data_IF_948626377665
#
_entry.id   IF_948626377665
#
_cell.length_a   1.000
_cell.length_b   1.000
_cell.length_c   1.000
_cell.angle_alpha   90.00
_cell.angle_beta   90.00
_cell.angle_gamma   90.00
#
_symmetry.space_group_name_H-M   'P 1'
#
loop_
_entity.id
_entity.type
_entity.pdbx_description
1 polymer ?
#
# COMPACT_ATOMS: atom_id res chain seq x y z
N UNK A 1 -29.37 3.51 -37.79
CA UNK A 1 -28.09 3.71 -38.47
C UNK A 1 -27.23 5.05 -36.94
N UNK A 2 -26.27 4.65 -36.53
CA UNK A 2 -25.01 5.17 -35.97
C UNK A 2 -24.94 4.37 -34.53
N UNK A 3 -24.08 3.38 -34.97
CA UNK A 3 -22.81 2.40 -33.98
C UNK A 3 -22.21 2.10 -34.47
N UNK A 4 -20.86 2.79 -35.01
CA UNK A 4 -19.77 2.52 -35.43
C UNK A 4 -19.01 3.87 -34.99
N UNK A 5 -17.79 3.41 -34.43
CA UNK A 5 -16.63 4.03 -34.13
C UNK A 5 -16.60 4.55 -32.48
N UNK A 6 -16.76 3.35 -31.39
CA UNK A 6 -16.24 3.47 -30.17
C UNK A 6 -14.80 2.05 -30.65
N UNK A 7 -13.71 2.16 -31.46
CA UNK A 7 -12.68 1.26 -31.31
C UNK A 7 -11.52 2.10 -31.48
N UNK A 8 -11.13 3.01 -30.47
CA UNK A 8 -9.48 3.15 -30.13
C UNK A 8 -9.39 2.09 -29.76
N UNK A 9 -8.16 1.23 -29.88
CA UNK A 9 -7.64 0.38 -29.24
C UNK A 9 -7.02 1.50 -28.09
N UNK A 10 -7.18 1.24 -26.97
CA UNK A 10 -6.65 1.73 -25.97
C UNK A 10 -4.99 0.96 -26.14
N UNK A 11 -4.05 2.05 -27.02
CA UNK A 11 -2.72 1.74 -26.37
C UNK A 11 -2.23 1.41 -24.82
N UNK A 12 -1.86 0.47 -24.75
CA UNK A 12 -1.14 0.11 -23.85
C UNK A 12 -0.16 0.46 -23.03
N UNK A 13 -0.44 1.87 -22.49
CA UNK A 13 0.95 3.12 -22.26
C UNK A 13 1.59 2.25 -21.22
N UNK A 14 2.84 2.40 -21.18
CA UNK A 14 3.30 1.09 -20.04
C UNK A 14 3.38 2.35 -19.12
N UNK A 15 3.17 2.02 -17.79
CA UNK A 15 3.20 2.63 -17.09
C UNK A 15 4.67 2.57 -15.94
N UNK A 16 5.31 2.61 -15.14
CA UNK A 16 6.15 2.91 -14.23
C UNK A 16 6.06 2.40 -13.03
N UNK A 17 6.26 0.60 -13.21
CA UNK A 17 5.97 0.13 -11.56
C UNK A 17 6.53 1.04 -10.12
N UNK A 18 7.34 1.50 -10.51
CA UNK A 18 8.29 1.88 -9.41
C UNK A 18 7.83 3.44 -9.00
N UNK A 19 7.21 4.34 -9.73
CA UNK A 19 6.16 5.71 -9.34
C UNK A 19 4.62 5.73 -10.50
N UNK A 20 4.27 4.53 -10.82
CA UNK A 20 2.89 4.47 -11.36
C UNK A 20 2.84 5.68 -12.20
N UNK A 21 3.47 6.61 -12.68
CA UNK A 21 3.80 7.30 -14.13
C UNK A 21 3.59 6.49 -15.38
N UNK A 22 3.08 7.14 -16.25
CA UNK A 22 3.28 7.01 -18.12
C UNK A 22 4.52 6.92 -18.15
N UNK A 23 5.21 5.82 -18.88
CA UNK A 23 6.63 5.84 -19.32
C UNK A 23 6.99 5.35 -20.58
N UNK A 24 7.92 5.55 -21.49
CA UNK A 24 8.19 5.58 -23.09
C UNK A 24 8.13 4.32 -23.34
N UNK A 25 7.94 3.95 -23.99
CA UNK A 25 8.13 2.62 -24.46
C UNK A 25 9.50 2.36 -24.66
N UNK A 26 10.24 1.08 -24.68
CA UNK A 26 11.67 0.73 -24.36
C UNK A 26 12.32 1.60 -23.17
N UNK A 27 12.11 2.44 -22.36
CA UNK A 27 12.67 2.99 -21.33
C UNK A 27 13.24 2.02 -20.26
N UNK A 28 14.50 1.68 -20.58
CA UNK A 28 15.42 0.83 -19.51
C UNK A 28 15.32 1.11 -17.69
N UNK A 29 14.68 2.54 -17.94
CA UNK A 29 14.69 3.17 -16.57
C UNK A 29 14.03 4.10 -16.06
N UNK A 30 13.24 4.25 -15.30
CA UNK A 30 12.18 5.59 -15.53
C UNK A 30 12.86 7.00 -15.46
N UNK A 31 12.50 7.55 -16.27
CA UNK A 31 12.85 9.11 -16.03
C UNK A 31 12.96 10.31 -14.57
N UNK A 32 11.64 9.54 -14.23
CA UNK A 32 11.08 10.37 -12.96
C UNK A 32 11.55 9.62 -11.61
N UNK A 33 11.95 8.20 -11.58
CA UNK A 33 11.76 8.06 -10.34
C UNK A 33 13.17 6.95 -10.22
N UNK A 34 14.07 6.15 -11.60
CA UNK A 34 14.71 5.48 -11.70
C UNK A 34 14.78 4.14 -11.42
N UNK A 35 13.49 3.87 -10.82
CA UNK A 35 13.24 2.49 -11.39
C UNK A 35 13.89 1.89 -12.37
N UNK A 36 14.01 0.44 -12.13
CA UNK A 36 14.35 -0.45 -13.45
C UNK A 36 13.71 -1.94 -13.26
N UNK A 37 12.80 -2.07 -13.81
CA UNK A 37 12.47 -3.71 -13.41
C UNK A 37 13.28 -4.79 -13.28
N UNK A 38 14.60 -4.65 -14.11
CA UNK A 38 15.49 -5.89 -13.95
C UNK A 38 16.28 -5.65 -12.70
N UNK A 39 16.88 -4.86 -12.33
CA UNK A 39 17.15 -4.16 -11.27
C UNK A 39 16.12 -4.87 -10.05
N UNK A 40 15.13 -4.49 -9.92
CA UNK A 40 14.09 -4.49 -8.93
C UNK A 40 13.76 -5.89 -8.28
N UNK A 41 13.51 -6.85 -9.71
CA UNK A 41 13.49 -8.10 -9.69
C UNK A 41 14.80 -9.04 -9.31
N UNK A 42 16.01 -8.69 -9.68
CA UNK A 42 17.51 -9.39 -9.24
C UNK A 42 17.15 -9.34 -7.60
N UNK A 43 17.04 -8.07 -6.41
CA UNK A 43 16.59 -7.68 -5.55
C UNK A 43 15.23 -8.08 -5.13
N UNK A 44 14.60 -8.62 -5.18
CA UNK A 44 12.70 -8.37 -4.71
C UNK A 44 13.07 -9.86 -4.13
N UNK A 45 12.15 -9.82 -3.09
CA UNK A 45 11.78 -11.53 -2.47
C UNK A 45 11.07 -12.12 -2.98
N UNK A 46 11.53 -13.21 -3.14
CA UNK A 46 10.28 -14.18 -4.36
C UNK A 46 9.50 -14.15 -3.84
N UNK A 47 8.65 -13.80 -2.54
CA UNK A 47 7.16 -13.85 -1.84
C UNK A 47 6.38 -13.51 -1.96
N UNK A 48 6.97 -11.86 -2.48
CA UNK A 48 6.05 -10.71 -3.04
C UNK A 48 5.72 -11.09 -4.40
N UNK A 49 4.64 -10.20 -4.59
CA UNK A 49 3.77 -9.91 -5.72
C UNK A 49 4.65 -9.53 -6.77
N UNK A 50 4.93 -9.82 -7.90
CA UNK A 50 5.68 -9.07 -9.27
C UNK A 50 5.12 -7.86 -9.43
N UNK A 51 5.58 -6.35 -10.12
CA UNK A 51 5.38 -5.84 -10.42
C UNK A 51 4.99 -5.69 -11.48
N UNK A 52 3.18 -5.29 -12.04
CA UNK A 52 2.73 -5.72 -13.45
C UNK A 52 1.55 -6.36 -12.80
N UNK A 53 1.52 -7.15 -11.75
CA UNK A 53 0.58 -8.17 -11.25
C UNK A 53 -0.79 -7.26 -11.29
N UNK A 54 -2.21 -8.12 -11.60
CA UNK A 54 -3.49 -7.23 -11.55
C UNK A 54 -4.31 -8.25 -10.80
N UNK A 55 -4.45 -7.43 -9.74
CA UNK A 55 -5.56 -7.75 -8.29
C UNK A 55 -6.58 -6.95 -8.19
N UNK A 56 -7.53 -8.21 -8.53
CA UNK A 56 -9.10 -7.38 -9.08
C UNK A 56 -9.34 -6.77 -9.83
N UNK A 57 -8.61 -7.32 -10.91
CA UNK A 57 -9.05 -6.83 -12.19
C UNK A 57 -8.93 -5.46 -12.31
N UNK A 58 -8.77 -4.70 -11.08
CA UNK A 58 -8.44 -2.86 -11.26
C UNK A 58 -7.54 -2.74 -10.81
N UNK A 59 -6.75 -3.14 -10.05
CA UNK A 59 -4.90 -2.69 -9.00
C UNK A 59 -4.39 -3.34 -10.10
N UNK A 60 -3.28 -2.54 -10.55
CA UNK A 60 -1.96 -2.91 -11.35
C UNK A 60 -0.75 -2.70 -9.78
N UNK A 61 0.19 -3.66 -9.64
CA UNK A 61 0.61 -3.91 -8.80
C UNK A 61 2.41 -3.54 -8.83
N UNK A 62 2.63 -2.28 -8.05
CA UNK A 62 4.29 -1.91 -8.21
C UNK A 62 4.73 -2.51 -7.36
N UNK A 63 6.04 -1.39 -6.70
CA UNK A 63 7.47 -1.91 -6.49
C UNK A 63 6.82 -1.89 -4.86
N UNK A 64 7.14 -3.19 -3.85
CA UNK A 64 7.27 -2.90 -2.49
C UNK A 64 7.40 -1.48 -1.74
N UNK A 65 6.56 -0.90 -0.99
CA UNK A 65 6.78 0.07 -0.27
C UNK A 65 6.91 -0.09 1.02
N UNK A 66 7.16 -1.23 1.64
CA UNK A 66 6.98 -1.66 2.67
C UNK A 66 6.96 -3.36 3.52
N UNK A 67 7.70 -3.81 4.65
CA UNK A 67 7.01 -5.23 4.89
C UNK A 67 7.34 -5.16 6.22
N UNK A 68 6.82 -5.91 7.01
CA UNK A 68 5.73 -6.01 8.08
C UNK A 68 6.02 -7.13 9.00
N UNK A 69 5.93 -7.66 9.75
CA UNK A 69 5.52 -8.69 10.43
C UNK A 69 4.19 -9.18 10.12
N UNK A 70 3.09 -8.49 9.99
CA UNK A 70 2.08 -9.44 9.41
C UNK A 70 1.27 -8.88 8.21
N UNK A 71 2.36 -8.17 7.39
CA UNK A 71 2.11 -7.88 5.73
C UNK A 71 2.65 -6.95 5.10
N UNK A 72 2.91 -7.26 4.15
CA UNK A 72 3.55 -5.89 2.70
C UNK A 72 3.17 -5.03 1.81
N UNK A 73 3.18 -3.98 2.11
CA UNK A 73 2.81 -3.05 1.48
C UNK A 73 3.06 -2.43 0.11
N UNK A 74 2.44 -2.57 -1.21
CA UNK A 74 3.00 -2.07 -2.86
C UNK A 74 2.46 -0.66 -2.84
N UNK A 75 3.39 -0.42 -3.87
CA UNK A 75 2.20 1.12 -4.55
C UNK A 75 1.79 0.43 -5.53
N UNK A 76 0.41 0.99 -5.57
CA UNK A 76 -0.62 0.48 -6.51
C UNK A 76 -1.09 1.52 -7.62
N UNK A 77 -1.58 0.94 -8.76
CA UNK A 77 -2.56 1.88 -9.92
C UNK A 77 -4.15 1.56 -10.06
N UNK A 78 -4.39 2.59 -9.58
CA UNK A 78 -6.31 2.20 -10.26
C UNK A 78 -6.48 2.53 -11.43
N UNK A 79 -6.70 1.31 -11.91
CA UNK A 79 -7.02 1.31 -13.39
C UNK A 79 -8.32 2.36 -14.05
N UNK A 80 -9.37 2.42 -12.77
CA UNK A 80 -10.55 2.95 -13.18
C UNK A 80 -10.64 4.02 -12.66
N UNK A 81 -10.00 4.92 -11.78
CA UNK A 81 -10.22 5.83 -11.12
C UNK A 81 -8.68 6.52 -11.58
N UNK A 82 -7.99 6.36 -12.14
CA UNK A 82 -6.64 6.11 -12.67
C UNK A 82 -5.55 7.14 -11.78
N UNK A 83 -5.84 6.29 -10.98
CA UNK A 83 -4.59 7.09 -9.44
C UNK A 83 -3.90 6.25 -9.14
N UNK A 84 -2.62 6.88 -8.07
CA UNK A 84 -1.79 5.90 -7.33
C UNK A 84 -2.79 5.38 -6.32
N UNK A 85 -2.98 4.44 -5.67
CA UNK A 85 -2.99 3.89 -4.16
C UNK A 85 -2.07 2.97 -3.60
N UNK A 86 -2.02 2.78 -2.50
CA UNK A 86 -1.38 1.86 -1.45
C UNK A 86 -2.07 0.12 -1.65
N UNK A 87 -1.33 -0.50 -1.58
CA UNK A 87 -2.02 -2.10 -1.36
C UNK A 87 -1.60 -2.63 0.06
N UNK A 88 -2.36 -2.95 1.09
CA UNK A 88 -1.48 -4.03 1.52
C UNK A 88 -1.94 -5.29 1.69
N UNK A 89 -1.30 -6.47 1.73
CA UNK A 89 -1.53 -7.54 1.45
C UNK A 89 -0.87 -8.37 3.03
N UNK A 90 -2.05 -9.07 3.34
CA UNK A 90 -1.74 -10.14 4.45
C UNK A 90 -0.92 -11.35 4.62
N UNK A 91 0.02 -10.71 4.74
CA UNK A 91 1.26 -11.70 4.57
C UNK A 91 1.87 -11.55 5.65
N UNK A 92 1.62 -12.37 6.92
CA UNK A 92 2.28 -12.66 8.11
C UNK A 92 3.85 -13.87 7.79
N UNK A 93 5.07 -13.45 8.53
CA UNK A 93 6.12 -13.53 8.14
C UNK A 93 6.41 -14.79 9.47
N UNK A 94 6.09 -15.61 8.20
CA UNK A 94 6.91 -16.81 9.10
C UNK A 94 5.44 -17.88 9.09
N UNK A 95 4.42 -17.33 8.68
CA UNK A 95 3.15 -18.06 8.64
C UNK A 95 2.49 -18.00 7.25
N UNK A 96 3.09 -17.68 6.04
CA UNK A 96 2.27 -17.40 5.13
C UNK A 96 3.64 -17.77 3.78
N UNK A 97 3.46 -18.62 2.58
CA UNK A 97 4.29 -18.61 1.67
C UNK A 97 3.35 -18.29 0.59
N UNK A 98 4.18 -17.76 -0.58
CA UNK A 98 3.44 -17.53 -1.78
C UNK A 98 4.16 -18.98 -3.10
N UNK A 99 3.13 -19.61 -3.65
CA UNK A 99 3.70 -20.63 -4.56
C UNK A 99 4.27 -20.37 -5.58
N UNK A 100 5.35 -20.00 -5.63
CA UNK A 100 5.92 -19.49 -6.96
C UNK A 100 6.43 -20.34 -8.08
N UNK A 101 5.85 -21.85 -8.25
CA UNK A 101 5.92 -22.48 -9.13
C UNK A 101 5.05 -22.43 -10.47
N UNK A 102 5.77 -22.05 -11.57
CA UNK A 102 5.42 -21.30 -12.69
C UNK A 102 4.04 -22.54 -13.31
N UNK A 103 3.51 -23.18 -12.71
CA UNK A 103 2.70 -24.47 -14.02
C UNK A 103 1.56 -24.17 -13.84
N UNK A 104 0.89 -23.50 -12.81
CA UNK A 104 -0.81 -23.21 -12.52
C UNK A 104 -1.14 -21.88 -12.46
N UNK A 105 -2.64 -22.22 -13.15
CA UNK A 105 -3.18 -20.51 -12.97
C UNK A 105 -3.28 -20.09 -11.68
N UNK A 106 -2.92 -20.37 -10.66
CA UNK A 106 -2.38 -20.17 -9.47
C UNK A 106 -1.50 -19.23 -8.69
N UNK A 107 -0.44 -19.33 -9.81
CA UNK A 107 1.33 -19.17 -9.20
C UNK A 107 0.85 -17.66 -7.99
N UNK A 108 -0.01 -16.86 -7.85
CA UNK A 108 -0.05 -16.20 -6.49
C UNK A 108 -0.49 -16.38 -5.16
N UNK A 109 -1.27 -17.83 -5.29
CA UNK A 109 -1.40 -18.13 -4.20
C UNK A 109 -0.81 -18.69 -2.56
N UNK A 110 -0.99 -17.58 -1.58
CA UNK A 110 -1.12 -17.62 -0.15
C UNK A 110 -1.37 -19.01 -0.18
N UNK A 111 0.03 -19.34 1.25
CA UNK A 111 -0.88 -20.70 1.57
C UNK A 111 -0.37 -20.53 3.28
N UNK A 112 -0.95 -20.68 4.26
CA UNK A 112 -0.37 -20.98 5.25
C UNK A 112 0.86 -22.34 5.75
N UNK A 113 1.50 -21.89 6.07
CA UNK A 113 2.91 -22.78 6.69
C UNK A 113 2.70 -23.72 7.70
N UNK A 114 2.25 -22.98 9.17
CA UNK A 114 2.23 -23.57 10.37
C UNK A 114 0.99 -23.97 10.91
N UNK A 115 0.15 -22.80 11.13
CA UNK A 115 -1.24 -23.10 11.78
C UNK A 115 -2.19 -22.20 10.87
N UNK A 116 -2.75 -23.50 9.92
CA UNK A 116 -4.34 -22.71 9.61
C UNK A 116 -5.11 -21.93 10.05
N UNK A 117 -5.64 -22.23 11.18
CA UNK A 117 -6.16 -21.77 12.04
C UNK A 117 -6.02 -20.33 12.39
N UNK A 118 -4.60 -20.09 13.03
CA UNK A 118 -3.80 -18.65 13.39
C UNK A 118 -3.76 -18.25 12.16
N UNK A 119 -3.80 -18.41 10.87
CA UNK A 119 -3.62 -18.00 9.91
C UNK A 119 -5.23 -17.35 9.05
N UNK A 120 -6.07 -18.02 9.30
CA UNK A 120 -7.23 -17.97 9.04
C UNK A 120 -7.78 -16.69 9.57
N UNK A 121 -7.63 -16.80 11.10
CA UNK A 121 -8.23 -15.94 11.98
C UNK A 121 -7.72 -14.47 11.92
N UNK A 122 -6.33 -14.12 11.88
CA UNK A 122 -5.50 -13.14 11.21
C UNK A 122 -6.10 -12.65 10.40
N UNK A 123 -6.37 -12.97 8.99
CA UNK A 123 -6.88 -12.93 8.07
C UNK A 123 -8.07 -12.11 8.05
N UNK A 124 -9.27 -13.03 8.49
CA UNK A 124 -10.61 -12.32 9.43
C UNK A 124 -10.12 -11.06 10.22
N UNK A 125 -9.23 -10.96 10.89
CA UNK A 125 -8.91 -9.82 11.49
C UNK A 125 -8.46 -8.08 11.05
N UNK A 126 -7.82 -9.02 9.79
CA UNK A 126 -7.38 -7.80 8.92
C UNK A 126 -8.17 -7.65 7.95
N UNK A 127 -9.15 -8.27 7.61
CA UNK A 127 -10.29 -7.29 7.02
C UNK A 127 -11.49 -6.72 7.88
N UNK A 128 -11.68 -7.38 8.84
CA UNK A 128 -12.24 -6.33 9.63
C UNK A 128 -11.74 -5.14 10.28
N UNK A 129 -10.35 -5.19 10.17
CA UNK A 129 -9.86 -3.60 10.88
C UNK A 129 -9.84 -2.86 9.44
N UNK A 130 -9.79 -3.23 8.48
CA UNK A 130 -10.13 -2.70 6.86
C UNK A 130 -11.73 -2.20 6.79
N UNK A 131 -12.32 -3.01 7.15
CA UNK A 131 -13.91 -1.88 7.22
C UNK A 131 -14.28 -1.33 8.12
N UNK A 132 -13.26 -1.63 9.46
CA UNK A 132 -13.34 -0.26 10.62
C UNK A 132 -13.10 0.83 9.99
N UNK A 133 -11.72 0.64 9.47
CA UNK A 133 -11.18 2.10 9.04
C UNK A 133 -11.70 2.69 8.01
N UNK A 134 -12.20 2.07 7.02
CA UNK A 134 -13.09 2.57 6.07
C UNK A 134 -13.83 4.00 6.76
N UNK A 135 -14.57 3.32 7.64
CA UNK A 135 -15.59 4.30 8.27
C UNK A 135 -15.05 5.82 8.66
N UNK A 136 -13.54 5.90 8.94
CA UNK A 136 -13.11 7.34 9.02
C UNK A 136 -12.40 7.71 7.78
N UNK A 137 -12.66 7.55 7.01
CA UNK A 137 -12.23 8.06 5.60
C UNK A 137 -12.16 9.23 5.48
N UNK A 138 -12.82 10.46 6.65
CA UNK A 138 -13.02 11.75 6.72
C UNK A 138 -12.40 12.69 7.73
N UNK A 139 -11.61 11.38 8.29
CA UNK A 139 -10.76 12.43 9.59
C UNK A 139 -9.90 12.50 9.34
N UNK A 140 -9.04 13.94 8.97
CA UNK A 140 -7.81 14.16 9.36
C UNK A 140 -7.03 13.83 10.32
N UNK A 141 -5.94 13.44 9.55
CA UNK A 141 -4.44 12.74 10.08
C UNK A 141 -4.83 11.12 10.44
N UNK A 142 -5.46 10.59 9.79
CA UNK A 142 -5.47 8.72 9.43
C UNK A 142 -5.77 8.49 7.76
N UNK A 143 -4.80 7.76 7.67
CA UNK A 143 -4.98 7.21 6.33
C UNK A 143 -6.40 7.04 5.43
N UNK A 144 -7.08 7.11 4.57
CA UNK A 144 -8.16 6.52 4.24
C UNK A 144 -7.82 5.01 3.39
N UNK A 145 -9.00 4.16 3.37
CA UNK A 145 -9.09 2.71 2.98
C UNK A 145 -10.32 2.63 1.88
N UNK A 146 -10.10 2.97 0.98
CA UNK A 146 -10.89 2.93 -0.09
C UNK A 146 -11.75 1.57 -0.81
N UNK A 147 -10.47 0.63 -0.35
CA UNK A 147 -11.12 -0.86 -1.07
C UNK A 147 -10.71 -2.27 -0.05
N UNK A 148 -11.02 -3.05 -0.11
CA UNK A 148 -10.70 -4.13 0.84
C UNK A 148 -11.53 -5.41 -0.23
N UNK A 149 -10.36 -6.46 -0.85
CA UNK A 149 -10.97 -8.25 -0.71
C UNK A 149 -10.25 -9.21 -0.55
N UNK A 150 -11.02 -10.10 -0.99
CA UNK A 150 -10.35 -11.33 -0.80
C UNK A 150 -9.26 -11.95 -2.31
N UNK A 151 -8.18 -12.40 -2.35
CA UNK A 151 -7.58 -12.60 -3.61
C UNK A 151 -6.58 -13.38 -3.45
N UNK A 152 -5.82 -14.26 -4.28
CA UNK A 152 -4.88 -15.53 -4.39
C UNK A 152 -5.18 -16.20 -2.80
N UNK A 153 -5.74 -16.36 -1.66
CA UNK A 153 -6.03 -17.27 -0.51
C UNK A 153 -5.50 -16.08 0.53
N UNK A 154 -5.44 -15.38 0.70
CA UNK A 154 -5.13 -13.89 1.33
C UNK A 154 -6.58 -12.57 1.27
N UNK A 155 -6.02 -11.90 1.72
CA UNK A 155 -6.90 -10.15 1.86
C UNK A 155 -6.16 -9.22 1.60
N UNK A 156 -6.07 -8.28 0.99
CA UNK A 156 -6.06 -6.88 0.36
C UNK A 156 -6.70 -5.71 0.94
N UNK A 157 -6.11 -4.71 1.23
CA UNK A 157 -6.55 -3.68 1.74
C UNK A 157 -6.05 -3.02 0.68
N UNK A 158 -6.82 -1.38 0.25
CA UNK A 158 -6.84 -0.84 -0.63
C UNK A 158 -6.79 0.68 -0.15
N UNK A 159 -5.62 1.74 -0.17
CA UNK A 159 -5.44 2.73 0.83
C UNK A 159 -5.10 3.73 -0.04
N UNK A 160 -5.36 5.41 0.34
CA UNK A 160 -4.67 6.05 -0.36
C UNK A 160 -3.08 6.29 -0.49
N UNK A 161 -2.98 6.44 -1.21
CA UNK A 161 -1.57 6.94 -1.46
C UNK A 161 -0.58 7.74 -0.94
N UNK A 162 -0.07 8.27 -0.05
CA UNK A 162 0.37 9.29 0.58
C UNK A 162 2.20 9.53 -0.13
N UNK A 163 2.31 10.43 -0.78
CA UNK A 163 3.34 10.58 -1.16
C UNK A 163 4.31 11.34 -0.13
N UNK A 164 5.37 10.92 0.53
CA UNK A 164 5.84 11.70 1.60
C UNK A 164 7.05 11.06 2.26
N UNK A 165 7.64 11.54 3.32
CA UNK A 165 8.78 11.09 4.38
C UNK A 165 8.12 10.29 5.42
N UNK A 166 8.63 9.31 5.65
CA UNK A 166 8.20 9.19 7.79
C UNK A 166 8.36 10.30 8.19
N UNK A 167 7.88 10.49 8.93
CA UNK A 167 8.78 11.26 10.48
C UNK A 167 10.18 10.89 10.87
N UNK A 168 10.08 9.50 11.36
CA UNK A 168 11.96 9.22 11.64
C UNK A 168 12.71 9.46 10.16
N UNK A 169 12.36 9.24 9.20
CA UNK A 169 12.77 9.49 7.88
C UNK A 169 13.62 11.39 8.05
N UNK A 170 12.38 11.56 8.47
CA UNK A 170 12.51 13.66 8.44
C UNK A 170 13.99 13.46 9.79
N UNK A 171 13.57 13.39 11.08
CA UNK A 171 13.90 13.62 11.88
C UNK A 171 15.81 12.82 11.67
N UNK A 172 16.06 11.89 11.16
CA UNK A 172 17.31 11.47 10.85
C UNK A 172 17.55 12.37 9.77
N UNK A 173 17.31 13.19 8.75
CA UNK A 173 17.93 13.48 8.11
C UNK A 173 18.31 15.22 8.45
N UNK A 174 17.29 15.59 9.26
CA UNK A 174 17.44 17.26 9.88
C UNK A 174 18.35 17.13 11.12
N UNK A 175 19.22 18.21 11.35
CA UNK A 175 19.92 18.88 12.50
C UNK A 175 19.12 19.70 13.24
N UNK A 176 18.24 20.25 12.72
CA UNK A 176 17.19 20.91 13.28
C UNK A 176 16.66 20.72 14.54
N UNK A 177 15.94 21.00 15.91
CA UNK A 177 15.62 20.35 16.63
C UNK A 177 14.20 21.52 16.58
N UNK A 178 13.00 20.62 16.75
CA UNK A 178 11.80 21.80 16.49
C UNK A 178 11.79 21.83 17.92
N UNK A 179 10.72 22.75 18.21
CA UNK A 179 10.27 23.34 19.54
C UNK A 179 9.19 22.55 20.04
N UNK A 180 8.64 22.76 21.44
CA UNK A 180 7.80 21.89 21.91
C UNK A 180 6.70 22.28 21.16
N UNK A 181 5.82 23.67 20.63
CA UNK A 181 5.19 24.04 20.28
C UNK A 181 4.56 23.49 18.59
N UNK A 182 5.68 23.99 18.00
CA UNK A 182 6.24 22.89 16.76
C UNK A 182 6.12 21.57 16.74
N UNK A 183 6.13 20.70 17.51
CA UNK A 183 5.32 19.17 17.53
C UNK A 183 4.59 19.25 18.21
N UNK A 184 4.28 19.71 19.11
CA UNK A 184 2.55 19.87 19.41
C UNK A 184 1.52 20.23 18.24
N UNK A 185 1.54 21.32 17.27
CA UNK A 185 1.20 21.65 15.98
C UNK A 185 1.21 20.73 15.19
N UNK A 186 2.22 20.07 15.09
CA UNK A 186 2.74 18.77 14.00
C UNK A 186 2.09 17.54 14.31
N UNK A 187 1.33 17.23 15.53
CA UNK A 187 1.08 15.83 16.28
C UNK A 187 0.07 16.51 15.97
N UNK A 188 -0.80 17.62 16.40
CA UNK A 188 -2.10 17.75 16.65
C UNK A 188 -3.30 17.13 15.71
N UNK A 189 -3.21 17.39 14.12
CA UNK A 189 -3.96 16.35 13.32
C UNK A 189 -4.28 14.51 13.94
N UNK A 190 -3.42 14.27 14.40
CA UNK A 190 -2.68 12.71 14.36
C UNK A 190 -3.67 12.50 15.61
N UNK A 191 -3.40 13.42 16.85
CA UNK A 191 -4.10 13.09 17.87
C UNK A 191 -5.44 13.57 17.95
N UNK A 192 -5.65 14.62 17.33
CA UNK A 192 -7.37 14.62 17.22
C UNK A 192 -8.24 13.27 16.93
N UNK A 193 -7.49 12.39 15.69
CA UNK A 193 -7.71 11.70 15.05
C UNK A 193 -7.75 10.34 15.91
N UNK A 194 -6.57 10.08 16.84
CA UNK A 194 -6.90 9.05 17.13
C UNK A 194 -7.72 9.07 18.42
N UNK A 195 -8.11 10.69 19.26
CA UNK A 195 -9.40 10.66 19.71
C UNK A 195 -10.66 10.12 19.05
N UNK A 196 -10.48 10.21 18.07
CA UNK A 196 -11.76 9.97 17.45
C UNK A 196 -11.96 8.52 17.45
N UNK A 197 -10.84 7.73 16.63
CA UNK A 197 -10.97 6.24 16.74
C UNK A 197 -10.79 5.31 17.84
N UNK A 198 -10.11 6.21 18.84
CA UNK A 198 -10.03 5.85 20.43
C UNK A 198 -11.93 5.37 21.18
N UNK A 199 -12.48 6.66 21.00
CA UNK A 199 -14.18 6.48 21.31
C UNK A 199 -14.71 5.30 20.41
N UNK A 200 -14.70 5.08 19.54
CA UNK A 200 -15.16 3.90 18.72
C UNK A 200 -14.45 2.71 19.46
N UNK A 201 -13.51 2.74 20.09
CA UNK A 201 -12.90 1.36 20.83
C UNK A 201 -11.60 1.00 19.64
N UNK A 202 -11.28 1.32 18.57
CA UNK A 202 -10.47 1.27 17.97
C UNK A 202 -9.22 1.72 18.39
N UNK A 203 -7.96 0.98 18.36
CA UNK A 203 -6.88 1.58 19.19
C UNK A 203 -5.29 0.53 17.85
N UNK A 204 -5.08 1.56 18.01
CA UNK A 204 -3.40 1.51 16.59
C UNK A 204 -2.57 0.32 16.74
N UNK A 205 -2.46 0.67 18.37
CA UNK A 205 -0.83 -0.10 18.88
C UNK A 205 0.31 -0.42 18.67
N UNK A 206 0.51 0.68 17.44
CA UNK A 206 1.81 0.69 16.39
C UNK A 206 2.38 2.01 16.07
N UNK A 207 1.76 3.08 17.20
CA UNK A 207 2.20 4.63 16.97
C UNK A 207 3.97 4.71 17.28
N UNK A 208 4.10 4.73 15.72
CA UNK A 208 5.74 5.15 15.70
C UNK A 208 6.06 6.42 14.71
N UNK A 209 7.31 7.04 14.43
CA UNK A 209 7.59 7.94 14.01
C UNK A 209 7.67 7.05 12.34
N UNK A 210 8.11 5.92 12.49
CA UNK A 210 8.04 5.41 10.90
C UNK A 210 6.65 5.12 10.62
N UNK A 211 5.53 5.22 11.04
CA UNK A 211 4.07 5.09 10.89
C UNK A 211 3.72 6.54 10.79
N UNK A 212 4.33 7.35 10.33
CA UNK A 212 3.55 8.75 10.22
C UNK A 212 4.18 9.29 9.50
N UNK A 213 3.46 9.77 8.19
CA UNK A 213 4.14 9.67 6.88
C UNK A 213 3.58 11.77 6.96
N UNK A 214 4.36 12.98 6.47
CA UNK A 214 4.76 13.91 6.42
C UNK A 214 4.47 14.38 4.66
N UNK A 215 3.58 14.59 4.16
CA UNK A 215 3.16 15.39 2.82
C UNK A 215 4.35 16.03 2.83
N UNK A 216 4.14 16.49 1.55
CA UNK A 216 5.36 18.19 1.30
C UNK A 216 4.60 19.62 1.59
N UNK A 217 3.29 19.29 2.24
CA UNK A 217 2.54 20.44 2.56
C UNK A 217 3.10 20.28 3.92
N UNK A 218 3.84 19.95 4.35
CA UNK A 218 3.30 19.71 6.21
C UNK A 218 2.53 18.88 6.81
N UNK A 219 1.40 18.05 6.05
CA UNK A 219 0.80 17.42 6.96
C UNK A 219 1.12 16.09 7.34
N UNK A 220 0.84 15.88 8.39
CA UNK A 220 1.28 14.44 8.81
C UNK A 220 -0.26 13.39 9.57
N UNK A 221 -0.03 12.35 8.65
CA UNK A 221 -0.60 11.21 8.83
C UNK A 221 -0.40 10.21 8.67
N UNK A 222 -1.33 9.14 9.81
CA UNK A 222 -0.89 8.08 10.97
C UNK A 222 -1.44 6.91 9.71
N UNK A 223 -0.58 6.10 9.76
CA UNK A 223 -0.48 4.91 8.63
C UNK A 223 0.02 3.18 9.04
N UNK A 224 -0.71 2.39 8.81
CA UNK A 224 -0.84 0.86 9.77
C UNK A 224 -1.18 0.92 10.70
N UNK A 225 -2.18 0.80 10.70
CA UNK A 225 -3.48 0.30 12.00
C UNK A 225 -3.35 -1.37 11.62
#
# INVERSE_FOLDING_TARGET
YIYSEIGESMETTEICYGCMRKKEPGEGKCRYCGFSYDSYMKQKNRCYLNPGEELHRRYIVGRVLGAGGFGVSYLGYDKVLQIRVAVKEYFPAGFALRNTTQMTHYSNAVQPVQDERFYRKGLEKFLTEARNLAHFNKVSGIMSVTDFFHENGTGYMVMEYLPGQSLKQITLSTTEMMTEEEVMELLAPVMDALEIIHKEGIIHRDISPDNMLMNKAGHLTLIDF
#
